data_IF_232593118061
#
_entry.id   IF_232593118061
#
_cell.length_a   1.000
_cell.length_b   1.000
_cell.length_c   1.000
_cell.angle_alpha   90.00
_cell.angle_beta   90.00
_cell.angle_gamma   90.00
#
_symmetry.space_group_name_H-M   'P 1'
#
loop_
_entity.id
_entity.type
_entity.pdbx_description
1 polymer ?
#
# COMPACT_ATOMS: atom_id res chain seq x y z
N UNK A 1 -23.55 -20.21 -20.16
CA UNK A 1 -22.83 -20.45 -20.72
C UNK A 1 -22.87 -20.16 -22.00
N UNK A 2 -22.13 -20.00 -23.05
CA UNK A 2 -22.75 -19.69 -24.41
C UNK A 2 -23.36 -20.81 -25.11
N UNK A 3 -24.12 -20.44 -26.26
CA UNK A 3 -25.17 -21.56 -26.80
C UNK A 3 -24.35 -22.88 -26.90
N UNK A 4 -23.04 -22.44 -27.81
CA UNK A 4 -22.17 -23.79 -28.30
C UNK A 4 -21.74 -24.80 -27.15
N UNK A 5 -21.14 -23.85 -25.80
CA UNK A 5 -20.99 -24.65 -24.84
C UNK A 5 -21.78 -25.32 -23.88
N UNK A 6 -22.79 -24.53 -23.63
CA UNK A 6 -24.63 -25.12 -23.15
C UNK A 6 -24.62 -26.59 -23.68
N UNK A 7 -25.13 -26.67 -25.15
CA UNK A 7 -25.27 -27.58 -25.75
C UNK A 7 -24.49 -28.45 -25.65
N UNK A 8 -23.07 -28.51 -25.69
CA UNK A 8 -21.84 -29.35 -25.37
C UNK A 8 -22.31 -29.83 -23.82
N UNK A 9 -21.98 -29.05 -23.20
CA UNK A 9 -22.03 -29.47 -21.81
C UNK A 9 -23.36 -30.03 -20.92
N UNK A 10 -24.36 -29.39 -21.56
CA UNK A 10 -25.68 -29.41 -20.99
C UNK A 10 -25.65 -28.45 -19.93
N UNK A 11 -24.98 -28.06 -19.36
CA UNK A 11 -25.21 -26.82 -18.46
C UNK A 11 -25.41 -25.51 -19.14
N UNK A 12 -26.60 -24.70 -18.59
CA UNK A 12 -27.07 -23.58 -19.03
C UNK A 12 -26.30 -22.24 -18.46
N UNK A 13 -26.11 -22.57 -17.33
CA UNK A 13 -25.55 -21.81 -16.57
C UNK A 13 -24.49 -21.87 -15.20
N UNK A 14 -23.86 -20.89 -15.30
CA UNK A 14 -22.78 -21.34 -13.81
C UNK A 14 -23.23 -20.20 -12.77
N UNK A 15 -23.26 -19.75 -11.69
CA UNK A 15 -23.48 -19.17 -10.71
C UNK A 15 -22.37 -18.60 -9.90
N UNK A 16 -21.93 -17.19 -9.93
CA UNK A 16 -20.77 -16.80 -9.17
C UNK A 16 -21.66 -15.97 -7.58
N UNK A 17 -20.72 -15.98 -6.46
CA UNK A 17 -21.12 -15.25 -5.17
C UNK A 17 -20.30 -14.02 -5.52
N UNK A 18 -20.60 -12.88 -5.10
CA UNK A 18 -20.00 -11.80 -4.73
C UNK A 18 -20.91 -10.24 -3.79
N UNK A 19 -19.51 -9.54 -3.82
CA UNK A 19 -20.07 -8.88 -2.80
C UNK A 19 -20.12 -7.21 -3.48
N UNK A 20 -19.40 -7.22 -4.37
CA UNK A 20 -19.35 -6.10 -5.87
C UNK A 20 -19.90 -6.34 -6.75
N UNK A 21 -21.02 -6.98 -7.39
CA UNK A 21 -21.72 -6.74 -8.18
C UNK A 21 -21.06 -5.81 -9.34
N UNK A 22 -21.00 -4.44 -9.03
CA UNK A 22 -21.00 -3.32 -9.67
C UNK A 22 -19.48 -3.71 -10.81
N UNK A 23 -18.72 -4.30 -10.11
CA UNK A 23 -17.33 -4.86 -10.54
C UNK A 23 -17.34 -5.85 -11.93
N UNK A 24 -18.31 -6.51 -11.49
CA UNK A 24 -18.66 -7.81 -13.15
C UNK A 24 -18.58 -6.93 -14.06
N UNK A 25 -18.72 -5.68 -14.59
CA UNK A 25 -19.06 -4.88 -15.62
C UNK A 25 -17.40 -5.23 -16.27
N UNK A 26 -15.90 -5.24 -15.62
CA UNK A 26 -15.03 -5.62 -15.89
C UNK A 26 -14.38 -7.09 -15.72
N UNK A 27 -15.29 -8.11 -15.57
CA UNK A 27 -14.85 -9.43 -15.91
C UNK A 27 -14.37 -10.14 -16.90
N UNK A 28 -12.98 -10.41 -16.49
CA UNK A 28 -12.29 -11.10 -17.95
C UNK A 28 -12.67 -12.52 -17.98
N UNK A 29 -12.53 -13.40 -16.53
CA UNK A 29 -12.62 -14.89 -16.74
C UNK A 29 -13.74 -15.34 -15.31
N UNK A 30 -14.27 -16.29 -15.49
CA UNK A 30 -14.37 -16.91 -14.51
C UNK A 30 -13.63 -17.81 -14.02
N UNK A 31 -12.98 -18.36 -12.69
CA UNK A 31 -12.35 -19.32 -12.78
C UNK A 31 -13.05 -20.54 -11.11
N UNK A 32 -12.56 -21.86 -11.76
CA UNK A 32 -12.94 -22.83 -11.14
C UNK A 32 -11.66 -23.56 -10.55
N UNK A 33 -11.88 -24.44 -9.60
CA UNK A 33 -10.51 -25.24 -9.19
C UNK A 33 -10.51 -26.51 -9.90
N UNK A 34 -9.44 -26.43 -10.37
CA UNK A 34 -9.08 -27.56 -11.37
C UNK A 34 -9.33 -29.04 -10.69
N UNK A 35 -9.57 -29.30 -9.46
CA UNK A 35 -10.03 -30.58 -8.98
C UNK A 35 -11.47 -30.52 -8.15
N UNK A 36 -12.57 -29.57 -8.95
CA UNK A 36 -13.69 -29.33 -8.26
C UNK A 36 -14.75 -30.29 -9.50
N UNK A 37 -15.01 -31.66 -9.45
CA UNK A 37 -15.69 -32.33 -10.04
C UNK A 37 -17.14 -31.67 -10.84
N UNK A 38 -17.40 -31.04 -10.21
CA UNK A 38 -18.61 -30.24 -10.51
C UNK A 38 -18.56 -29.40 -11.55
N UNK A 39 -17.18 -28.91 -11.87
CA UNK A 39 -16.73 -28.14 -13.20
C UNK A 39 -16.25 -28.44 -14.45
N UNK A 40 -15.47 -29.69 -14.12
CA UNK A 40 -14.77 -30.24 -14.79
C UNK A 40 -15.15 -30.05 -16.09
N UNK A 41 -16.49 -30.64 -16.80
CA UNK A 41 -16.78 -30.25 -18.05
C UNK A 41 -16.82 -28.95 -18.81
N UNK A 42 -16.63 -27.94 -17.51
CA UNK A 42 -16.94 -26.43 -17.86
C UNK A 42 -15.17 -26.02 -17.83
N UNK A 43 -14.44 -26.72 -18.16
CA UNK A 43 -12.62 -26.42 -18.23
C UNK A 43 -12.67 -25.48 -19.53
N UNK A 44 -12.13 -24.24 -19.61
CA UNK A 44 -11.69 -24.03 -20.87
C UNK A 44 -13.06 -23.12 -21.88
N UNK A 45 -14.33 -23.51 -21.07
CA UNK A 45 -15.51 -22.88 -21.72
C UNK A 45 -15.40 -21.74 -21.94
N UNK A 46 -16.56 -21.42 -22.08
CA UNK A 46 -16.94 -19.55 -22.39
C UNK A 46 -18.19 -19.38 -21.83
N UNK A 47 -18.37 -18.25 -21.31
CA UNK A 47 -19.91 -17.24 -20.61
C UNK A 47 -19.84 -16.16 -21.59
N UNK A 48 -21.21 -15.81 -21.62
CA UNK A 48 -21.36 -14.59 -22.28
C UNK A 48 -22.04 -13.48 -20.58
N UNK A 49 -21.21 -12.06 -20.66
CA UNK A 49 -21.07 -11.36 -19.97
C UNK A 49 -23.36 -10.49 -20.10
N UNK A 50 -23.63 -10.46 -19.02
CA UNK A 50 -25.01 -10.12 -19.17
C UNK A 50 -24.95 -8.99 -19.27
N UNK A 51 -24.52 -7.76 -19.28
CA UNK A 51 -24.55 -6.29 -19.38
C UNK A 51 -23.52 -5.66 -20.57
N UNK A 52 -22.39 -6.46 -21.13
CA UNK A 52 -21.45 -6.04 -22.11
C UNK A 52 -20.96 -7.21 -23.24
N UNK A 53 -21.19 -7.47 -24.65
CA UNK A 53 -21.25 -7.92 -25.60
C UNK A 53 -20.01 -8.73 -25.60
N UNK A 54 -19.61 -9.10 -24.21
CA UNK A 54 -18.07 -9.57 -23.74
C UNK A 54 -17.88 -11.38 -23.75
N UNK A 55 -17.45 -12.10 -24.45
CA UNK A 55 -17.31 -13.76 -23.86
C UNK A 55 -16.16 -14.25 -22.99
N UNK A 56 -16.45 -14.49 -22.06
CA UNK A 56 -15.42 -14.82 -20.73
C UNK A 56 -14.95 -16.08 -20.53
N UNK A 57 -13.46 -16.27 -20.85
CA UNK A 57 -13.65 -17.73 -20.09
C UNK A 57 -13.05 -18.26 -18.98
N UNK A 58 -13.96 -19.68 -18.75
CA UNK A 58 -13.88 -20.36 -17.89
C UNK A 58 -12.11 -20.80 -17.41
N UNK A 59 -11.41 -20.30 -16.31
CA UNK A 59 -10.31 -21.32 -16.17
C UNK A 59 -10.07 -21.90 -14.86
N UNK A 60 -9.19 -22.02 -14.74
CA UNK A 60 -8.66 -23.69 -13.89
C UNK A 60 -7.68 -22.54 -12.72
N UNK A 61 -7.72 -22.37 -11.52
CA UNK A 61 -6.95 -21.20 -10.95
C UNK A 61 -7.24 -22.09 -9.73
N UNK A 62 -5.88 -23.10 -8.91
CA UNK A 62 -6.02 -23.45 -7.66
C UNK A 62 -5.72 -22.77 -6.68
N UNK A 63 -4.83 -21.36 -6.98
CA UNK A 63 -4.45 -20.32 -5.75
C UNK A 63 -5.51 -19.67 -5.19
N UNK A 64 -6.60 -19.00 -6.32
CA UNK A 64 -7.78 -18.14 -6.25
C UNK A 64 -8.69 -18.74 -5.51
N UNK A 65 -8.69 -19.94 -5.79
CA UNK A 65 -10.32 -20.39 -5.89
C UNK A 65 -10.36 -21.62 -4.73
N UNK A 66 -11.18 -21.55 -3.99
CA UNK A 66 -11.13 -22.36 -2.71
C UNK A 66 -12.89 -23.13 -3.11
N UNK A 67 -12.85 -24.39 -3.49
CA UNK A 67 -13.97 -25.62 -3.48
C UNK A 67 -14.92 -25.26 -3.02
N UNK A 68 -14.34 -24.99 -1.33
CA UNK A 68 -15.73 -25.05 0.03
C UNK A 68 -16.32 -24.27 0.02
N UNK A 69 -15.47 -22.67 -0.72
CA UNK A 69 -16.12 -21.66 -0.40
C UNK A 69 -17.38 -21.02 -1.47
N UNK A 70 -18.49 -20.56 -0.85
CA UNK A 70 -19.75 -19.94 -1.58
C UNK A 70 -20.27 -21.22 -2.67
N UNK A 71 -19.99 -20.71 -4.19
CA UNK A 71 -20.39 -21.92 -5.26
C UNK A 71 -18.81 -22.54 -5.28
N UNK A 72 -18.07 -22.40 -5.41
CA UNK A 72 -16.36 -23.09 -5.41
C UNK A 72 -16.38 -22.23 -6.92
N UNK A 73 -17.11 -21.11 -7.51
CA UNK A 73 -16.46 -20.31 -8.89
C UNK A 73 -16.54 -18.79 -8.24
N UNK A 74 -15.61 -18.41 -8.51
CA UNK A 74 -14.74 -16.64 -8.41
C UNK A 74 -15.09 -16.47 -9.75
N UNK A 75 -15.44 -14.89 -9.95
CA UNK A 75 -15.36 -14.25 -10.93
C UNK A 75 -14.35 -13.26 -10.85
N UNK A 76 -13.83 -12.86 -12.01
CA UNK A 76 -12.16 -12.58 -11.94
C UNK A 76 -11.81 -11.07 -12.75
N UNK A 77 -11.48 -9.99 -11.69
CA UNK A 77 -11.71 -8.50 -12.24
C UNK A 77 -10.26 -8.05 -12.05
N UNK A 78 -9.43 -8.11 -13.01
CA UNK A 78 -7.94 -8.00 -12.42
C UNK A 78 -7.72 -6.86 -12.16
N UNK A 79 -8.73 -5.89 -12.47
CA UNK A 79 -8.47 -4.02 -12.69
C UNK A 79 -8.83 -3.50 -11.26
N UNK A 80 -9.74 -4.39 -10.42
CA UNK A 80 -10.33 -3.97 -9.28
C UNK A 80 -10.28 -4.92 -7.69
N UNK A 81 -9.63 -6.02 -8.06
CA UNK A 81 -8.83 -6.98 -6.91
C UNK A 81 -7.36 -7.56 -6.78
N UNK A 82 -6.90 -6.91 -5.99
CA UNK A 82 -5.49 -7.00 -6.33
C UNK A 82 -5.27 -9.18 -6.44
N UNK A 83 -6.00 -9.93 -6.15
CA UNK A 83 -5.67 -11.45 -6.12
C UNK A 83 -5.94 -11.73 -7.52
N UNK A 84 -7.41 -11.09 -8.05
CA UNK A 84 -7.83 -11.26 -9.53
C UNK A 84 -6.49 -10.94 -9.98
N UNK A 85 -6.05 -9.37 -9.96
CA UNK A 85 -4.69 -9.04 -10.66
C UNK A 85 -3.55 -10.25 -10.92
N UNK A 86 -2.99 -10.58 -9.54
CA UNK A 86 -2.29 -11.74 -9.76
C UNK A 86 -3.02 -13.20 -10.52
N UNK A 87 -4.15 -13.44 -9.95
CA UNK A 87 -4.73 -14.35 -11.61
C UNK A 87 -4.33 -14.24 -12.77
N UNK A 88 -4.91 -12.82 -13.17
CA UNK A 88 -5.11 -12.10 -14.33
C UNK A 88 -3.71 -12.50 -15.07
N UNK A 89 -2.15 -11.67 -14.15
CA UNK A 89 -1.04 -12.65 -14.92
C UNK A 89 -0.88 -13.82 -14.94
N UNK A 90 -0.69 -14.60 -14.52
CA UNK A 90 -0.79 -15.69 -14.54
C UNK A 90 -1.63 -16.84 -15.80
N UNK A 91 -2.72 -15.62 -15.94
CA UNK A 91 -3.21 -16.63 -17.46
C UNK A 91 -3.67 -15.25 -18.06
N UNK A 92 -2.75 -14.56 -18.29
CA UNK A 92 -3.02 -13.40 -19.55
C UNK A 92 -3.85 -13.03 -19.40
N UNK A 93 -5.12 -12.71 -18.95
CA UNK A 93 -5.96 -12.08 -19.26
C UNK A 93 -6.02 -10.08 -19.42
N UNK A 94 -7.13 -9.75 -19.93
CA UNK A 94 -7.26 -8.33 -20.02
C UNK A 94 -7.45 -7.59 -18.57
N UNK A 95 -7.34 -6.83 -18.47
CA UNK A 95 -7.59 -5.78 -17.26
C UNK A 95 -7.86 -4.55 -17.46
N UNK A 96 -9.37 -4.85 -16.91
CA UNK A 96 -10.81 -3.80 -17.73
C UNK A 96 -10.38 -3.14 -16.58
N UNK A 97 -10.26 -1.81 -16.59
CA UNK A 97 -10.88 -0.99 -15.32
C UNK A 97 -11.88 -0.58 -15.70
N UNK A 98 -13.37 -0.14 -15.03
CA UNK A 98 -14.12 0.44 -15.26
C UNK A 98 -14.86 1.65 -14.49
N UNK A 99 -13.94 1.83 -13.57
CA UNK A 99 -13.75 3.45 -12.58
C UNK A 99 -12.98 4.47 -12.90
N UNK A 100 -14.03 5.72 -12.87
CA UNK A 100 -12.91 6.98 -12.90
C UNK A 100 -12.19 7.22 -11.52
N UNK A 101 -11.22 8.42 -11.62
CA UNK A 101 -10.74 8.57 -10.18
C UNK A 101 -11.56 8.77 -9.12
N UNK A 102 -12.91 9.90 -9.32
CA UNK A 102 -13.68 9.89 -8.34
C UNK A 102 -14.16 9.06 -7.83
N UNK A 103 -14.07 7.71 -8.38
CA UNK A 103 -15.11 6.50 -8.17
C UNK A 103 -16.36 6.14 -9.18
N UNK A 104 -16.86 7.32 -9.80
CA UNK A 104 -17.91 6.98 -10.82
C UNK A 104 -16.90 5.71 -12.09
N UNK A 105 -18.13 5.33 -12.67
CA UNK A 105 -18.15 4.18 -13.53
C UNK A 105 -17.90 4.86 -14.75
N UNK A 106 -16.50 4.42 -15.69
CA UNK A 106 -16.11 5.22 -16.93
C UNK A 106 -17.02 4.50 -17.80
N UNK A 107 -16.48 4.50 -19.38
CA UNK A 107 -17.04 3.81 -20.64
C UNK A 107 -17.51 2.35 -20.43
N UNK A 108 -16.18 1.79 -19.59
CA UNK A 108 -16.20 0.00 -19.59
C UNK A 108 -17.62 0.11 -18.28
N UNK A 109 -18.49 0.69 -17.78
CA UNK A 109 -19.49 0.30 -17.30
C UNK A 109 -20.64 0.28 -18.06
N UNK A 110 -20.48 0.31 -19.44
CA UNK A 110 -21.29 -0.04 -20.77
C UNK A 110 -22.79 1.08 -20.00
N UNK A 111 -23.85 0.50 -19.78
CA UNK A 111 -25.27 0.84 -19.61
C UNK A 111 -25.44 2.25 -18.09
N UNK A 112 -24.50 1.66 -17.24
CA UNK A 112 -24.55 2.28 -15.92
C UNK A 112 -23.04 3.47 -15.95
N UNK A 113 -22.55 3.71 -17.11
CA UNK A 113 -21.38 4.48 -17.37
C UNK A 113 -21.89 6.06 -16.53
N UNK A 114 -20.98 6.59 -15.81
CA UNK A 114 -21.19 8.17 -15.15
C UNK A 114 -21.96 7.64 -13.65
N UNK A 115 -22.39 6.68 -13.11
CA UNK A 115 -22.76 6.51 -12.20
C UNK A 115 -21.77 6.43 -10.85
N UNK A 116 -22.39 6.80 -9.70
CA UNK A 116 -20.95 6.53 -8.47
C UNK A 116 -21.22 4.93 -8.15
N UNK A 117 -20.23 4.89 -7.89
CA UNK A 117 -20.03 3.19 -7.56
C UNK A 117 -20.93 2.67 -6.92
N UNK A 118 -21.46 3.09 -5.63
CA UNK A 118 -22.65 2.47 -5.01
C UNK A 118 -23.60 3.01 -5.34
N UNK A 119 -24.07 3.78 -6.01
CA UNK A 119 -25.33 4.30 -7.04
C UNK A 119 -25.50 2.94 -7.99
N UNK A 120 -24.14 2.79 -9.15
CA UNK A 120 -24.22 1.90 -10.28
C UNK A 120 -25.02 -0.18 -9.41
N UNK A 121 -23.94 -0.37 -8.45
CA UNK A 121 -23.68 -1.36 -6.75
C UNK A 121 -25.40 -1.90 -7.38
N UNK A 122 -26.23 -0.53 -7.01
CA UNK A 122 -27.75 -1.12 -6.73
C UNK A 122 -28.40 -1.14 -8.17
N UNK A 123 -27.50 -0.31 -9.25
CA UNK A 123 -28.70 -0.25 -10.50
C UNK A 123 -28.39 -1.73 -11.09
N UNK A 124 -26.89 -2.28 -10.96
CA UNK A 124 -26.41 -3.67 -11.64
C UNK A 124 -27.03 -4.82 -10.56
N UNK A 125 -27.69 -5.02 -9.63
CA UNK A 125 -28.36 -5.89 -8.82
C UNK A 125 -30.34 -5.41 -9.13
N UNK A 126 -30.45 -4.43 -9.52
CA UNK A 126 -32.41 -4.51 -9.79
C UNK A 126 -31.76 -4.84 -11.61
N UNK A 127 -31.07 -4.57 -12.10
CA UNK A 127 -30.88 -5.28 -13.46
C UNK A 127 -30.38 -6.59 -13.53
N UNK A 128 -29.67 -7.71 -12.45
CA UNK A 128 -29.74 -8.57 -12.06
C UNK A 128 -31.28 -9.19 -12.41
N UNK A 129 -31.63 -8.86 -11.23
CA UNK A 129 -33.01 -9.57 -10.95
C UNK A 129 -34.22 -9.32 -11.82
N UNK A 130 -34.52 -8.22 -12.75
CA UNK A 130 -34.92 -8.02 -14.01
C UNK A 130 -34.49 -9.18 -15.25
N UNK A 131 -33.60 -9.58 -15.27
CA UNK A 131 -33.33 -10.14 -15.96
C UNK A 131 -33.36 -11.99 -15.46
N UNK A 132 -33.85 -12.11 -14.48
CA UNK A 132 -33.88 -13.71 -13.71
C UNK A 132 -32.85 -14.10 -13.35
N UNK A 133 -31.73 -13.06 -13.35
CA UNK A 133 -30.32 -13.82 -13.12
C UNK A 133 -29.86 -14.12 -11.49
N UNK A 134 -30.41 -13.11 -10.66
CA UNK A 134 -30.15 -13.74 -9.17
C UNK A 134 -30.94 -14.86 -8.69
N UNK A 135 -29.54 -15.59 -8.00
CA UNK A 135 -30.37 -16.73 -7.37
C UNK A 135 -30.63 -16.82 -5.92
N UNK A 136 -29.94 -15.84 -5.43
CA UNK A 136 -30.20 -15.43 -3.56
C UNK A 136 -29.57 -14.67 -3.33
N UNK A 137 -29.55 -13.91 -1.98
CA UNK A 137 -28.99 -12.85 -1.12
C UNK A 137 -28.46 -13.72 -0.03
N UNK A 138 -27.58 -13.64 0.27
CA UNK A 138 -26.65 -14.05 1.78
C UNK A 138 -26.32 -13.10 2.03
N UNK A 139 -26.41 -12.51 3.99
CA UNK A 139 -25.71 -11.66 4.32
C UNK A 139 -24.20 -12.42 4.38
N UNK A 140 -23.00 -11.12 4.14
CA UNK A 140 -22.14 -11.75 4.38
C UNK A 140 -21.29 -10.25 5.26
N UNK A 141 -20.63 -10.82 6.11
CA UNK A 141 -19.68 -9.46 7.46
C UNK A 141 -18.48 -9.72 6.43
N UNK A 142 -18.23 -8.52 6.14
CA UNK A 142 -16.67 -8.67 5.61
C UNK A 142 -16.34 -7.04 5.72
N UNK A 143 -14.83 -7.10 6.32
CA UNK A 143 -13.85 -6.08 6.34
C UNK A 143 -13.76 -5.35 4.95
N UNK A 144 -14.17 -4.10 5.34
CA UNK A 144 -13.54 -3.23 4.45
C UNK A 144 -12.75 -2.23 4.61
N UNK A 145 -11.39 -1.90 3.48
CA UNK A 145 -10.49 -0.87 3.82
C UNK A 145 -10.66 0.44 3.35
N UNK A 146 -10.06 1.38 4.25
CA UNK A 146 -10.65 2.53 4.71
C UNK A 146 -9.49 3.46 4.78
N UNK A 147 -9.58 4.69 4.07
CA UNK A 147 -8.40 5.87 4.23
C UNK A 147 -8.33 5.85 5.57
N UNK A 148 -6.73 5.43 5.83
CA UNK A 148 -6.75 6.62 7.56
C UNK A 148 -7.26 7.63 7.63
N UNK A 149 -7.15 8.87 6.86
CA UNK A 149 -7.44 10.19 6.85
C UNK A 149 -8.51 10.42 6.95
N UNK A 150 -9.19 9.85 5.58
CA UNK A 150 -10.69 10.53 5.38
C UNK A 150 -11.83 9.17 5.34
N UNK A 151 -11.51 8.14 5.86
CA UNK A 151 -12.53 6.96 6.56
C UNK A 151 -13.27 6.75 5.26
N UNK A 152 -12.90 7.08 4.47
CA UNK A 152 -13.59 6.68 3.05
C UNK A 152 -13.50 5.20 2.42
N UNK A 153 -14.28 4.65 2.12
CA UNK A 153 -13.76 3.19 1.64
C UNK A 153 -12.90 3.17 0.34
N UNK A 154 -11.39 2.42 0.50
CA UNK A 154 -10.75 2.34 -0.45
C UNK A 154 -11.46 1.16 -1.68
N UNK A 155 -11.49 1.30 -2.85
CA UNK A 155 -11.21 1.32 -4.06
C UNK A 155 -9.89 0.56 -4.97
N UNK A 156 -10.00 -0.76 -4.83
CA UNK A 156 -8.73 -1.20 -5.84
C UNK A 156 -8.98 -0.46 -7.12
N UNK A 157 -7.78 -0.18 -7.92
CA UNK A 157 -7.60 0.53 -8.96
C UNK A 157 -6.40 0.08 -9.88
N UNK A 158 -6.12 -0.39 -10.87
CA UNK A 158 -5.06 -0.17 -11.57
C UNK A 158 -4.70 0.97 -12.23
N UNK A 159 -3.43 1.66 -12.13
CA UNK A 159 -2.87 2.88 -12.94
C UNK A 159 -1.51 2.51 -13.18
N UNK A 160 -0.72 3.49 -13.76
CA UNK A 160 0.16 3.53 -14.14
C UNK A 160 1.42 4.32 -13.04
N UNK A 161 2.39 3.36 -12.32
CA UNK A 161 3.19 3.98 -11.37
C UNK A 161 4.41 3.36 -11.43
N UNK A 162 5.62 4.40 -10.82
CA UNK A 162 6.59 4.53 -10.81
C UNK A 162 7.10 2.99 -9.84
N UNK A 163 7.89 2.09 -10.28
CA UNK A 163 8.20 0.77 -9.54
C UNK A 163 9.28 0.95 -9.57
N UNK A 164 10.04 0.76 -8.06
CA UNK A 164 11.86 0.04 -8.03
C UNK A 164 11.73 -1.22 -8.12
N UNK A 165 12.49 -2.07 -8.60
CA UNK A 165 12.66 -3.38 -8.34
C UNK A 165 13.73 -3.79 -7.26
N UNK A 166 12.55 -4.72 -6.32
CA UNK A 166 13.54 -4.50 -4.88
C UNK A 166 14.37 -5.90 -4.58
N UNK A 167 14.10 -6.84 -5.80
CA UNK A 167 14.86 -8.36 -5.96
C UNK A 167 16.43 -7.83 -5.90
N UNK A 168 17.09 -7.45 -6.87
CA UNK A 168 18.69 -7.07 -6.85
C UNK A 168 18.87 -6.52 -5.87
N UNK A 169 18.29 -5.63 -5.26
CA UNK A 169 18.73 -4.76 -4.51
C UNK A 169 18.52 -5.18 -3.12
N UNK A 170 17.80 -6.26 -3.23
CA UNK A 170 17.37 -7.30 -1.64
C UNK A 170 18.73 -7.96 -1.28
N UNK A 171 18.55 -8.82 -2.42
CA UNK A 171 19.98 -9.96 -2.34
C UNK A 171 21.41 -9.46 -1.78
N UNK A 172 21.68 -8.30 -1.54
CA UNK A 172 22.89 -8.02 -1.30
C UNK A 172 23.04 -7.25 0.40
N UNK A 173 21.62 -6.88 0.53
CA UNK A 173 21.52 -6.52 1.82
C UNK A 173 21.46 -7.41 2.80
N UNK A 174 20.11 -8.55 2.04
CA UNK A 174 20.52 -9.69 3.71
C UNK A 174 22.11 -10.46 3.37
N UNK A 175 22.77 -10.17 2.32
CA UNK A 175 24.33 -10.74 2.41
C UNK A 175 25.14 -9.69 3.93
N UNK A 176 24.97 -8.85 3.83
CA UNK A 176 25.24 -7.74 4.33
C UNK A 176 25.37 -7.67 5.45
N UNK A 177 24.04 -8.34 6.43
CA UNK A 177 24.00 -8.87 7.56
C UNK A 177 24.23 -10.21 7.89
N UNK A 178 24.00 -11.25 7.11
CA UNK A 178 24.36 -12.53 7.43
C UNK A 178 25.92 -12.77 7.37
N UNK A 179 26.66 -11.83 7.06
CA UNK A 179 27.96 -11.66 6.87
C UNK A 179 28.62 -10.79 8.29
N UNK A 180 27.61 -10.18 8.56
CA UNK A 180 28.09 -9.51 9.40
C UNK A 180 28.73 -8.02 9.11
N UNK A 181 28.74 -7.88 8.14
CA UNK A 181 28.97 -5.92 7.58
C UNK A 181 27.76 -5.30 8.59
N UNK A 182 26.64 -5.77 8.89
CA UNK A 182 25.59 -4.61 9.33
C UNK A 182 24.98 -5.86 10.46
N UNK A 183 25.05 -5.20 11.85
CA UNK A 183 24.98 -5.92 12.53
C UNK A 183 23.43 -5.24 13.16
N UNK A 184 22.25 -6.44 13.45
CA UNK A 184 20.85 -5.42 14.30
C UNK A 184 20.96 -5.83 15.59
N UNK A 185 20.66 -4.67 16.22
CA UNK A 185 20.46 -5.23 17.64
C UNK A 185 19.12 -4.34 18.71
N UNK A 186 18.16 -5.33 19.31
CA UNK A 186 18.66 -6.78 19.52
C UNK A 186 18.91 -7.58 18.27
N UNK A 187 19.54 -9.00 18.42
CA UNK A 187 19.48 -9.66 16.92
C UNK A 187 18.09 -10.40 16.78
N UNK A 188 17.43 -10.33 17.78
CA UNK A 188 16.02 -11.01 17.47
C UNK A 188 15.00 -10.44 16.04
N UNK A 189 15.58 -8.98 16.01
CA UNK A 189 15.07 -8.57 14.93
C UNK A 189 15.61 -8.73 13.38
N UNK A 190 17.09 -9.04 13.70
CA UNK A 190 17.33 -10.00 12.18
C UNK A 190 16.18 -10.61 12.23
N UNK A 191 15.39 -11.74 12.65
CA UNK A 191 14.35 -12.65 11.66
C UNK A 191 13.94 -11.63 10.96
N UNK A 192 13.28 -10.85 12.08
CA UNK A 192 11.95 -9.97 10.82
C UNK A 192 12.74 -8.97 9.47
N UNK A 193 14.12 -8.70 9.96
CA UNK A 193 14.78 -8.38 8.56
C UNK A 193 14.83 -9.23 7.82
N UNK A 194 15.22 -10.28 7.93
CA UNK A 194 14.97 -11.19 6.83
C UNK A 194 13.87 -11.67 6.36
N UNK A 195 12.79 -11.99 7.08
CA UNK A 195 11.58 -12.17 7.00
C UNK A 195 11.05 -11.11 5.52
N UNK A 196 11.30 -9.79 5.71
CA UNK A 196 10.73 -8.76 5.07
C UNK A 196 11.83 -8.77 3.60
N UNK A 197 13.14 -8.90 3.48
CA UNK A 197 13.46 -9.06 2.30
C UNK A 197 13.15 -10.07 1.04
N UNK A 198 13.26 -11.63 2.35
CA UNK A 198 13.19 -12.46 1.43
C UNK A 198 11.71 -12.68 0.56
N UNK A 199 10.74 -12.14 1.24
CA UNK A 199 9.71 -11.93 0.28
C UNK A 199 9.41 -10.39 0.08
N UNK A 200 10.51 -9.86 -0.44
CA UNK A 200 10.18 -8.05 -0.79
C UNK A 200 9.43 -8.26 -2.20
N UNK A 201 8.60 -7.19 -2.45
CA UNK A 201 7.60 -7.52 -3.61
C UNK A 201 8.17 -5.77 -4.02
N UNK A 202 7.99 -5.51 -5.55
CA UNK A 202 8.47 -3.94 -5.90
C UNK A 202 7.84 -3.34 -5.52
N UNK A 203 8.62 -1.88 -5.04
CA UNK A 203 8.22 -0.90 -4.63
C UNK A 203 7.65 -0.04 -5.22
N UNK A 204 6.25 0.45 -5.50
CA UNK A 204 6.00 1.49 -5.85
C UNK A 204 5.99 3.41 -5.29
N UNK A 205 6.90 3.62 -6.01
CA UNK A 205 7.87 4.89 -5.37
C UNK A 205 6.88 6.21 -5.68
N UNK A 206 5.72 6.58 -6.77
CA UNK A 206 5.22 7.71 -7.06
C UNK A 206 4.13 7.67 -5.98
N UNK A 207 3.55 8.89 -5.89
CA UNK A 207 2.49 9.31 -5.06
C UNK A 207 1.20 10.50 -5.82
N UNK A 208 0.13 10.07 -5.59
CA UNK A 208 -0.82 11.29 -6.15
C UNK A 208 -1.06 12.40 -4.98
N UNK A 209 0.06 12.94 -4.42
CA UNK A 209 -0.06 13.96 -3.28
C UNK A 209 0.23 15.36 -4.03
N UNK A 210 -0.64 16.81 -3.09
CA UNK A 210 0.35 17.91 -3.79
C UNK A 210 1.22 18.38 -3.54
N UNK A 211 2.04 17.61 -2.05
CA UNK A 211 3.40 18.52 -1.74
C UNK A 211 4.18 17.04 -1.40
N UNK A 212 5.43 17.21 -2.16
CA UNK A 212 6.69 16.43 -1.93
C UNK A 212 7.70 16.57 -2.91
N UNK A 213 8.91 15.68 -3.61
CA UNK A 213 9.60 16.39 -4.46
C UNK A 213 8.91 15.30 -5.91
N UNK A 214 9.37 16.37 -7.09
CA UNK A 214 8.43 16.06 -8.46
C UNK A 214 9.26 14.90 -8.59
N UNK A 215 9.12 13.88 -9.64
CA UNK A 215 9.18 12.71 -10.38
C UNK A 215 10.10 14.30 -11.71
N UNK A 216 11.92 13.67 -11.89
CA UNK A 216 12.33 14.35 -13.40
C UNK A 216 11.93 13.27 -14.36
N UNK A 217 10.43 13.61 -14.81
CA UNK A 217 10.35 12.73 -16.00
C UNK A 217 9.57 13.71 -17.03
N UNK A 218 9.59 13.86 -17.95
CA UNK A 218 8.67 14.21 -18.87
C UNK A 218 8.11 13.45 -20.29
N UNK A 219 6.85 13.47 -20.46
CA UNK A 219 5.97 12.89 -21.87
C UNK A 219 5.93 13.72 -22.59
N UNK A 220 6.50 13.01 -24.05
CA UNK A 220 6.08 13.89 -25.71
C UNK A 220 4.96 13.88 -25.68
N UNK A 221 3.65 14.63 -26.12
CA UNK A 221 2.25 14.82 -26.92
C UNK A 221 2.69 14.45 -28.18
N UNK A 222 3.69 14.24 -28.71
CA UNK A 222 3.97 13.93 -30.52
C UNK A 222 4.55 12.73 -30.66
N UNK A 223 5.59 12.26 -29.58
CA UNK A 223 6.09 10.84 -30.37
C UNK A 223 5.99 10.01 -29.10
N UNK A 224 5.06 10.01 -27.89
CA UNK A 224 5.47 9.28 -26.81
C UNK A 224 6.58 8.82 -26.01
N UNK A 225 7.68 9.27 -26.13
CA UNK A 225 8.87 9.20 -25.85
C UNK A 225 8.55 10.09 -24.06
N UNK A 226 9.41 9.25 -22.81
CA UNK A 226 9.49 9.75 -21.81
C UNK A 226 11.04 10.03 -21.61
N UNK A 227 11.00 11.17 -21.60
CA UNK A 227 12.66 12.00 -21.23
C UNK A 227 12.95 11.98 -20.08
N UNK A 228 13.91 11.52 -19.04
CA UNK A 228 14.21 12.04 -17.97
C UNK A 228 15.39 12.44 -17.70
N UNK A 229 15.17 13.73 -16.86
CA UNK A 229 16.72 14.54 -17.43
C UNK A 229 17.00 15.09 -15.33
N UNK A 230 17.85 15.67 -15.07
CA UNK A 230 18.31 16.83 -13.62
C UNK A 230 17.18 17.96 -14.18
N UNK A 231 17.29 18.64 -14.88
CA UNK A 231 17.37 20.21 -15.48
C UNK A 231 15.72 19.67 -15.60
N UNK A 232 15.15 21.05 -15.33
CA UNK A 232 13.88 20.87 -16.43
C UNK A 232 14.27 21.09 -18.23
N UNK A 233 13.37 20.11 -18.36
CA UNK A 233 13.34 20.14 -19.87
C UNK A 233 12.26 20.98 -20.57
N UNK A 234 12.60 21.78 -21.67
CA UNK A 234 11.81 22.61 -22.44
C UNK A 234 11.06 22.19 -23.78
N UNK A 235 11.91 20.56 -24.11
CA UNK A 235 11.71 20.28 -25.35
C UNK A 235 11.99 18.83 -25.17
N UNK A 236 11.16 17.66 -25.86
CA UNK A 236 11.33 16.28 -26.21
C UNK A 236 12.94 16.18 -26.59
N UNK A 237 13.66 15.02 -25.64
CA UNK A 237 14.43 14.81 -26.34
C UNK A 237 15.19 13.94 -27.43
N UNK A 238 13.44 13.27 -27.55
CA UNK A 238 13.54 12.20 -29.24
C UNK A 238 13.40 13.31 -30.50
N UNK A 239 12.61 13.74 -30.09
CA UNK A 239 11.63 14.88 -31.74
C UNK A 239 11.82 16.07 -31.47
N UNK A 240 12.42 16.99 -30.52
CA UNK A 240 12.57 18.53 -30.24
C UNK A 240 11.27 19.18 -29.82
N UNK A 241 9.76 18.29 -29.80
CA UNK A 241 8.83 18.48 -29.75
C UNK A 241 8.85 19.84 -28.28
N UNK A 242 7.98 20.89 -28.44
CA UNK A 242 7.90 21.94 -26.81
C UNK A 242 6.42 20.89 -26.53
N UNK A 243 6.06 19.79 -26.65
CA UNK A 243 4.55 19.78 -26.63
C UNK A 243 4.80 18.31 -25.13
N UNK A 244 5.49 18.99 -24.22
CA UNK A 244 6.22 17.62 -22.91
C UNK A 244 5.23 18.61 -21.47
N UNK A 245 4.84 16.99 -21.23
CA UNK A 245 4.51 17.72 -19.86
C UNK A 245 5.35 16.75 -18.67
N UNK A 246 5.51 17.48 -16.96
CA UNK A 246 5.86 16.34 -16.30
C UNK A 246 5.45 16.17 -15.75
N UNK A 247 5.77 14.49 -15.21
CA UNK A 247 4.81 13.31 -14.51
C UNK A 247 4.18 14.52 -13.33
N UNK A 248 2.96 14.09 -13.40
CA UNK A 248 2.71 14.59 -12.03
C UNK A 248 2.22 14.48 -10.63
N UNK A 249 2.96 13.06 -10.69
CA UNK A 249 3.00 12.54 -9.04
C UNK A 249 4.29 13.11 -8.64
N UNK A 250 4.43 12.76 -7.53
CA UNK A 250 6.06 13.08 -6.86
C UNK A 250 6.34 11.54 -5.94
N UNK A 251 7.64 11.73 -5.92
CA UNK A 251 8.20 10.68 -5.35
C UNK A 251 8.01 10.57 -3.38
N UNK A 252 8.06 9.19 -3.03
CA UNK A 252 7.72 8.67 -1.90
C UNK A 252 8.77 9.08 -1.09
N UNK A 253 8.48 9.82 0.35
CA UNK A 253 9.56 10.32 1.18
C UNK A 253 10.62 9.39 1.58
N UNK A 254 10.31 8.28 1.40
CA UNK A 254 11.21 7.09 2.12
C UNK A 254 11.98 6.79 0.97
N UNK A 255 12.05 6.84 -0.56
CA UNK A 255 12.77 6.80 -1.27
C UNK A 255 13.98 8.20 -1.47
N UNK A 256 13.46 9.14 -0.94
CA UNK A 256 14.73 10.30 -0.61
C UNK A 256 15.43 9.84 0.55
N UNK A 257 14.68 9.39 1.57
CA UNK A 257 14.97 8.73 2.99
C UNK A 257 16.41 8.15 3.09
N UNK A 258 15.86 6.87 1.71
CA UNK A 258 17.00 5.67 1.54
C UNK A 258 18.23 6.62 1.44
N UNK A 259 18.56 7.56 1.12
CA UNK A 259 19.49 8.06 0.18
C UNK A 259 20.10 9.35 1.15
N UNK A 260 19.38 9.01 2.36
CA UNK A 260 19.74 10.19 3.50
C UNK A 260 21.25 9.47 4.25
N UNK A 261 22.20 8.80 4.14
CA UNK A 261 23.54 8.71 4.84
C UNK A 261 24.52 9.16 3.63
N UNK A 262 24.48 9.77 2.94
CA UNK A 262 25.51 9.61 1.74
C UNK A 262 24.87 10.89 1.06
N UNK A 263 23.35 11.46 0.77
CA UNK A 263 23.03 12.44 0.17
C UNK A 263 23.34 13.68 1.15
N UNK A 264 23.52 13.96 2.55
CA UNK A 264 23.44 15.43 3.07
C UNK A 264 25.16 14.81 3.36
N UNK A 265 26.01 14.34 2.93
CA UNK A 265 27.30 14.20 2.91
C UNK A 265 27.49 15.05 1.95
N UNK A 266 27.16 15.49 0.68
CA UNK A 266 27.13 15.75 -0.81
C UNK A 266 27.10 15.02 -1.86
N UNK A 267 26.78 13.82 -1.79
CA UNK A 267 26.55 12.60 -2.80
C UNK A 267 25.79 13.53 -4.06
N UNK A 268 25.82 13.42 -5.03
CA UNK A 268 26.70 12.44 -6.14
C UNK A 268 28.19 13.18 -5.75
N UNK A 269 28.38 14.57 -5.14
CA UNK A 269 29.61 14.77 -5.45
C UNK A 269 30.77 13.89 -4.33
N UNK A 270 32.02 13.98 -4.74
CA UNK A 270 32.88 13.44 -4.16
C UNK A 270 33.47 15.02 -2.99
N UNK A 271 32.74 15.07 -1.78
CA UNK A 271 33.04 16.10 -1.00
C UNK A 271 33.88 15.52 0.55
N UNK A 272 34.94 16.56 0.94
CA UNK A 272 35.71 15.33 2.37
C UNK A 272 34.54 15.02 3.50
N UNK A 273 33.03 15.76 3.26
CA UNK A 273 32.46 15.11 4.27
C UNK A 273 32.13 13.56 4.13
N UNK A 274 31.59 13.72 2.52
CA UNK A 274 31.33 12.29 2.41
C UNK A 274 32.86 11.12 2.82
N UNK A 275 33.81 11.49 2.07
CA UNK A 275 34.96 10.86 2.43
C UNK A 275 35.13 10.40 3.59
N UNK A 276 34.80 11.45 4.47
CA UNK A 276 35.11 10.93 5.87
C UNK A 276 33.89 10.58 6.78
N UNK A 277 32.84 10.85 6.82
CA UNK A 277 31.84 10.37 7.36
C UNK A 277 31.19 9.18 7.19
N UNK A 278 31.05 8.55 5.65
CA UNK A 278 30.51 7.81 4.86
C UNK A 278 31.51 6.24 4.67
N UNK A 279 31.08 5.09 5.51
CA UNK A 279 30.10 4.90 6.02
C UNK A 279 30.15 4.97 7.73
N UNK A 280 29.23 5.16 8.43
CA UNK A 280 29.09 5.78 9.61
C UNK A 280 29.04 4.17 10.60
N UNK A 281 29.71 4.64 11.81
CA UNK A 281 29.43 3.29 12.54
C UNK A 281 28.12 2.87 13.48
N UNK A 282 27.40 3.85 13.57
CA UNK A 282 26.06 3.33 14.44
C UNK A 282 24.59 4.34 13.68
N UNK A 283 23.75 3.66 13.41
CA UNK A 283 21.99 4.00 13.24
C UNK A 283 21.49 3.63 14.56
N UNK A 284 20.97 4.75 14.71
CA UNK A 284 19.55 4.54 15.79
C UNK A 284 18.19 4.57 15.28
N UNK A 285 17.22 3.75 15.77
CA UNK A 285 15.69 4.46 15.28
C UNK A 285 14.86 3.52 15.99
N UNK A 286 13.57 3.82 16.01
CA UNK A 286 12.66 2.98 16.46
C UNK A 286 12.41 1.46 15.31
N UNK A 287 12.04 0.48 15.91
CA UNK A 287 12.17 -0.34 15.50
C UNK A 287 10.79 -0.93 14.36
N UNK A 288 9.80 0.26 14.63
CA UNK A 288 8.54 0.40 13.47
C UNK A 288 9.38 0.82 12.17
N UNK A 289 10.35 1.23 11.83
CA UNK A 289 10.82 1.61 10.48
C UNK A 289 12.01 0.86 10.27
N UNK A 290 12.17 -0.30 10.66
CA UNK A 290 13.53 -1.25 10.06
C UNK A 290 13.24 -1.43 8.52
N UNK A 291 12.07 -2.08 8.47
CA UNK A 291 11.92 -2.46 6.77
C UNK A 291 11.31 -1.11 6.11
N UNK A 292 11.33 0.45 6.60
CA UNK A 292 10.60 1.17 5.80
C UNK A 292 11.89 2.08 5.36
N UNK A 293 12.71 2.04 6.40
CA UNK A 293 13.71 3.14 6.67
C UNK A 293 15.47 2.32 6.60
N UNK A 294 15.65 1.76 7.54
CA UNK A 294 17.02 1.00 7.85
C UNK A 294 17.41 0.30 6.16
N UNK A 295 16.26 -1.12 6.03
CA UNK A 295 16.84 -1.86 5.14
C UNK A 295 16.93 -0.89 3.87
N UNK A 296 15.85 -0.17 3.22
CA UNK A 296 16.21 0.69 2.16
C UNK A 296 17.48 1.72 1.84
N UNK A 297 17.99 2.27 3.31
CA UNK A 297 19.42 2.73 3.49
C UNK A 297 20.41 1.55 3.24
N UNK A 298 20.44 0.50 3.66
CA UNK A 298 21.31 -0.43 3.40
C UNK A 298 21.18 -0.92 1.65
N UNK A 299 20.15 -0.75 1.28
CA UNK A 299 19.86 -1.26 0.02
C UNK A 299 20.38 -0.47 -1.46
N UNK A 300 20.32 1.07 -1.11
CA UNK A 300 20.98 2.28 -1.19
C UNK A 300 22.22 2.41 -1.51
N UNK A 301 22.49 2.51 0.09
CA UNK A 301 24.15 2.34 0.25
C UNK A 301 25.11 1.38 -0.69
N UNK A 302 24.83 0.40 -0.52
CA UNK A 302 25.13 -0.85 -1.13
C UNK A 302 24.93 -0.72 -2.97
N UNK A 303 23.92 -0.18 -3.22
CA UNK A 303 23.77 0.15 -4.53
C UNK A 303 24.49 1.54 -5.20
N UNK A 304 24.26 2.52 -4.76
CA UNK A 304 24.98 3.67 -4.89
C UNK A 304 26.66 4.36 -4.74
N UNK A 305 27.09 3.18 -3.00
CA UNK A 305 27.84 3.69 -2.81
C UNK A 305 29.13 2.42 -3.45
N UNK A 306 28.09 1.37 -2.89
CA UNK A 306 29.22 -0.01 -3.21
C UNK A 306 29.91 -0.78 -1.63
N UNK A 307 29.39 0.10 -0.50
CA UNK A 307 29.45 0.01 0.84
C UNK A 307 28.12 0.02 1.75
N UNK A 308 28.17 -0.78 2.94
CA UNK A 308 27.41 -0.35 3.79
C UNK A 308 27.52 1.03 3.98
N UNK A 309 25.79 1.69 4.48
CA UNK A 309 26.38 2.49 4.90
C UNK A 309 25.95 3.19 6.67
N UNK A 310 26.11 2.22 7.29
CA UNK A 310 26.61 1.86 9.11
C UNK A 310 26.83 0.19 9.60
N UNK A 311 27.48 -0.34 10.07
CA UNK A 311 28.10 -1.18 10.69
C UNK A 311 27.65 -1.51 11.69
N UNK A 312 26.76 -0.49 12.67
CA UNK A 312 25.22 -0.91 13.79
C UNK A 312 24.19 -0.60 13.25
N UNK A 313 22.67 -1.37 13.84
CA UNK A 313 21.38 -0.77 13.39
C UNK A 313 20.90 -0.63 15.20
N UNK A 314 21.03 0.24 15.77
CA UNK A 314 20.40 -0.20 17.71
C UNK A 314 19.14 0.27 17.28
N UNK A 315 17.68 -0.80 17.20
CA UNK A 315 16.52 -0.79 17.57
C UNK A 315 16.16 -0.22 18.89
N UNK A 316 16.31 0.68 19.21
CA UNK A 316 14.83 1.07 20.40
C UNK A 316 13.68 0.91 20.71
N UNK A 317 13.12 0.78 21.93
CA UNK A 317 11.63 1.28 22.34
C UNK A 317 10.71 1.96 21.34
N UNK A 318 9.36 2.06 21.07
CA UNK A 318 8.46 3.39 21.46
C UNK A 318 8.32 3.57 22.65
N UNK A 319 7.89 4.59 22.96
CA UNK A 319 7.06 5.14 23.46
C UNK A 319 5.75 5.36 23.19
N UNK A 320 4.52 4.67 24.20
CA UNK A 320 3.42 4.71 23.86
C UNK A 320 2.52 5.13 24.91
N UNK A 321 1.39 5.58 24.57
CA UNK A 321 0.03 5.51 25.46
C UNK A 321 0.31 4.21 26.88
N UNK A 322 -0.52 5.02 28.02
CA UNK A 322 -0.76 3.61 28.96
C UNK A 322 -1.47 2.49 28.28
N UNK A 323 -2.45 2.87 27.07
CA UNK A 323 -2.92 1.60 26.89
C UNK A 323 -1.48 0.74 25.51
N UNK A 324 -0.66 1.10 25.46
CA UNK A 324 0.48 0.93 24.30
C UNK A 324 0.36 1.14 23.13
N UNK A 325 -0.65 2.11 23.02
CA UNK A 325 -1.25 2.32 21.93
C UNK A 325 0.50 3.76 21.35
N UNK A 326 0.80 3.43 19.76
CA UNK A 326 1.08 4.96 19.18
C UNK A 326 0.77 6.07 19.50
N UNK A 327 1.69 6.54 19.87
CA UNK A 327 1.11 8.38 20.49
C UNK A 327 0.97 9.01 18.77
N UNK A 328 -0.34 10.02 18.54
CA UNK A 328 -0.67 10.93 17.42
C UNK A 328 -0.91 11.55 18.19
N UNK A 329 -0.77 12.90 17.07
CA UNK A 329 -1.63 14.27 17.44
C UNK A 329 -2.84 13.88 16.95
N UNK A 330 -3.27 13.10 16.10
CA UNK A 330 -5.04 12.96 15.56
C UNK A 330 -5.43 12.04 16.62
N UNK A 331 -5.17 11.34 17.10
CA UNK A 331 -5.68 10.40 18.37
C UNK A 331 -5.16 10.71 19.63
N UNK A 332 -4.71 12.29 19.88
CA UNK A 332 -4.80 13.31 21.37
C UNK A 332 -4.52 12.28 22.36
N UNK A 333 -3.68 11.10 21.86
CA UNK A 333 -2.74 10.49 23.18
C UNK A 333 -1.37 10.76 23.33
N UNK A 334 -0.91 11.95 22.75
CA UNK A 334 0.36 12.68 22.52
C UNK A 334 0.67 13.29 24.36
N UNK A 335 1.86 12.06 24.43
CA UNK A 335 2.28 13.35 25.77
C UNK A 335 3.55 13.93 25.33
N UNK A 336 3.65 15.22 25.50
CA UNK A 336 4.78 16.10 25.54
C UNK A 336 5.75 16.37 26.80
N UNK A 337 6.63 15.96 26.35
CA UNK A 337 7.64 15.77 27.44
C UNK A 337 7.75 17.08 28.56
N UNK A 338 7.65 18.27 27.68
CA UNK A 338 7.64 19.36 28.76
C UNK A 338 6.26 19.84 29.47
N UNK A 339 5.14 19.12 29.23
CA UNK A 339 3.99 19.16 30.29
C UNK A 339 4.30 18.29 31.31
N UNK A 340 4.92 16.81 31.20
CA UNK A 340 5.20 16.70 32.35
C UNK A 340 6.88 16.90 33.43
N UNK A 341 7.54 17.68 32.42
CA UNK A 341 9.09 18.35 33.45
C UNK A 341 8.50 19.57 33.91
N UNK A 342 7.44 19.97 33.55
CA UNK A 342 6.72 21.24 33.93
C UNK A 342 5.20 21.83 34.75
N UNK A 343 4.94 20.27 34.74
CA UNK A 343 3.22 20.59 34.95
C UNK A 343 2.81 21.18 33.80
N UNK A 344 1.58 20.58 34.03
CA UNK A 344 0.52 21.16 33.48
C UNK A 344 -1.18 20.89 33.70
N UNK A 345 -1.88 21.64 33.51
CA UNK A 345 -3.71 21.46 33.98
C UNK A 345 -4.27 20.38 33.11
N UNK A 346 -5.10 19.90 33.30
CA UNK A 346 -6.21 18.46 32.40
C UNK A 346 -7.14 19.74 31.36
N UNK A 347 -7.47 20.87 31.80
CA UNK A 347 -7.92 21.93 31.01
C UNK A 347 -6.96 21.96 30.12
N UNK A 348 -5.73 22.68 30.76
CA UNK A 348 -4.90 22.81 29.33
C UNK A 348 -3.86 21.84 28.38
N UNK A 349 -3.76 20.27 28.81
CA UNK A 349 -4.10 19.46 27.79
C UNK A 349 -4.83 19.49 26.79
N UNK A 350 -6.16 19.75 27.22
CA UNK A 350 -7.59 19.11 26.55
C UNK A 350 -7.36 20.66 25.40
N UNK A 351 -7.21 21.66 25.30
CA UNK A 351 -6.98 22.79 24.69
C UNK A 351 -5.73 23.13 23.65
N UNK A 352 -4.85 22.29 24.44
CA UNK A 352 -3.66 21.92 23.80
C UNK A 352 -4.06 20.80 22.47
N UNK A 353 -4.73 19.76 22.56
CA UNK A 353 -5.00 18.60 21.50
C UNK A 353 -6.03 19.24 21.06
N UNK A 354 -6.91 20.25 21.33
CA UNK A 354 -8.36 20.86 20.25
C UNK A 354 -7.35 21.67 19.13
N UNK A 355 -6.36 22.35 19.37
CA UNK A 355 -5.80 23.06 18.35
C UNK A 355 -4.56 22.52 18.02
N UNK A 356 -4.86 21.33 17.95
CA UNK A 356 -3.77 20.52 17.03
C UNK A 356 -4.69 19.74 16.78
N UNK A 357 -6.08 19.66 16.28
CA UNK A 357 -6.65 18.85 15.57
C UNK A 357 -7.61 17.47 16.31
N UNK A 358 -7.21 17.12 17.17
CA UNK A 358 -7.49 15.59 17.65
C UNK A 358 -8.80 15.43 17.28
N UNK A 359 -8.95 14.36 17.43
CA UNK A 359 -10.76 13.72 17.20
C UNK A 359 -11.15 13.73 18.73
N UNK A 360 -12.81 13.72 18.58
CA UNK A 360 -13.56 14.11 19.62
C UNK A 360 -13.29 12.94 20.62
N UNK A 361 -13.02 11.51 20.46
CA UNK A 361 -12.63 10.46 21.16
C UNK A 361 -11.24 10.37 21.60
N UNK A 362 -10.08 11.65 21.31
CA UNK A 362 -8.80 11.85 22.04
C UNK A 362 -8.85 12.96 23.17
N UNK A 363 -9.97 13.51 22.74
CA UNK A 363 -10.11 14.78 23.90
C UNK A 363 -10.80 14.39 24.94
N UNK A 364 -11.81 13.37 24.55
CA UNK A 364 -12.56 12.74 25.73
C UNK A 364 -11.52 11.59 26.43
N UNK A 365 -10.72 11.18 25.81
CA UNK A 365 -9.66 10.10 26.34
C UNK A 365 -8.76 11.26 27.40
N UNK A 366 -7.88 12.26 27.34
CA UNK A 366 -7.88 12.92 27.94
C UNK A 366 -8.48 13.62 29.46
N UNK A 367 -9.79 13.98 29.09
CA UNK A 367 -10.63 14.47 30.41
C UNK A 367 -10.82 13.34 31.29
N UNK A 368 -10.77 12.23 30.76
CA UNK A 368 -11.03 10.81 31.60
C UNK A 368 -9.77 10.16 32.44
N UNK A 369 -8.32 10.09 31.59
CA UNK A 369 -7.17 9.22 32.19
C UNK A 369 -6.57 10.83 32.86
N UNK A 370 -6.43 12.25 32.31
CA UNK A 370 -6.01 13.26 33.19
C UNK A 370 -6.57 14.25 33.72
N UNK A 371 -7.43 14.08 34.25
CA UNK A 371 -8.69 15.35 34.70
C UNK A 371 -7.86 16.83 35.25
N UNK A 372 -6.58 16.33 36.22
CA UNK A 372 -6.01 16.91 37.10
C UNK A 372 -4.41 17.41 36.10
N UNK A 373 -4.20 16.92 34.90
CA UNK A 373 -3.02 17.38 34.58
C UNK A 373 -1.84 16.46 35.02
N UNK A 374 -0.91 17.05 34.94
CA UNK A 374 0.71 16.23 35.57
C UNK A 374 1.12 17.32 36.24
N UNK A 375 1.43 16.85 37.34
CA UNK A 375 2.55 17.59 37.84
C UNK A 375 4.05 18.17 37.67
N UNK A 376 4.62 18.39 38.28
CA UNK A 376 6.12 19.31 37.56
C UNK A 376 6.79 18.27 38.39
N UNK A 377 7.23 17.05 37.80
CA UNK A 377 8.50 15.98 38.10
C UNK A 377 10.27 16.85 37.76
N UNK A 378 9.83 17.37 36.85
CA UNK A 378 11.34 17.84 36.59
C UNK A 378 12.35 16.92 35.24
N UNK A 379 13.13 17.20 34.89
CA UNK A 379 13.88 17.04 33.38
C UNK A 379 14.56 15.84 34.07
N UNK A 380 15.11 15.54 35.56
CA UNK A 380 16.08 14.67 35.70
C UNK A 380 15.07 13.77 36.26
N UNK A 381 13.95 13.61 36.22
CA UNK A 381 13.04 12.41 36.66
C UNK A 381 12.77 11.99 35.71
N UNK A 382 11.85 12.73 34.65
CA UNK A 382 11.92 12.11 33.07
C UNK A 382 12.97 11.11 32.80
N UNK A 383 14.23 12.06 32.93
CA UNK A 383 15.24 11.04 31.71
C UNK A 383 15.44 9.78 32.59
N UNK A 384 15.97 9.75 33.99
CA UNK A 384 15.79 8.62 34.83
C UNK A 384 14.56 7.76 34.60
N UNK A 385 13.32 7.74 34.33
CA UNK A 385 12.67 7.46 34.13
C UNK A 385 12.45 6.00 33.01
N UNK A 386 12.88 6.95 31.55
CA UNK A 386 12.98 6.77 29.85
C UNK A 386 14.61 5.65 30.51
N UNK A 387 15.51 6.10 31.21
CA UNK A 387 16.16 5.38 31.30
C UNK A 387 16.15 3.89 31.68
N UNK A 388 15.59 3.96 32.39
CA UNK A 388 14.67 3.17 33.39
C UNK A 388 14.48 1.36 32.79
N UNK A 389 13.70 2.00 32.00
CA UNK A 389 13.10 1.03 30.39
C UNK A 389 14.29 0.54 29.83
N UNK A 390 14.49 -1.07 30.00
CA UNK A 390 14.99 -1.50 29.09
C UNK A 390 14.77 -0.87 27.33
N UNK A 391 16.54 -0.78 26.77
CA UNK A 391 16.41 -0.81 25.34
C UNK A 391 15.91 -1.63 24.67
N UNK A 392 15.38 -2.86 24.91
CA UNK A 392 15.51 -4.14 24.83
C UNK A 392 13.49 -4.07 24.72
N UNK A 393 13.18 -3.09 24.85
CA UNK A 393 11.74 -3.65 25.40
C UNK A 393 11.00 -2.85 23.97
N UNK A 394 10.30 -3.46 23.64
CA UNK A 394 9.34 -3.18 22.07
C UNK A 394 8.49 -1.88 22.39
N UNK A 395 7.94 -1.62 23.46
CA UNK A 395 7.49 -0.81 24.08
C UNK A 395 7.67 -0.27 25.22
N UNK A 396 7.33 0.87 25.28
CA UNK A 396 7.64 1.67 26.69
C UNK A 396 6.60 2.80 26.94
#
# INVERSE_FOLDING_TARGET
LDDADAAATGVAEIIVSTTRPETMLGDTALAVHPEDERYTALHGRFVTHPFVARRIPIICDAELVDPAFGTGVVKVTPAHDPNDFATGKRHGLEEISILNKDGTLNENGGPFQGLDRFAARKAVKAKLEELGLVRGWKKHIMSLPRSQRSGSIVEPMISTQWFVKMEPLAGPAITAVEDGRVRILPEDWTKTYFHWLRNIQDWCISRQLWWGHSIPAWYCADCDHMSVSRDDLTACSACGSAKIEQDPDVLDTWFSSALWPFSTLGWPNQTPDLARFYPTQDMETGYDILFFWVARMIMMGLHFMGEVPFSRVLLAGLVTDERGQKMSKVKGNVIDPLDVIHGTSGAALVEKAEKSGAVADGIEYLRTTYPDGFDSYGADALRMTLLSYSPQSRRI
#
